data_IF_021475497648
#
_entry.id   IF_021475497648
#
_cell.length_a   1.000
_cell.length_b   1.000
_cell.length_c   1.000
_cell.angle_alpha   90.00
_cell.angle_beta   90.00
_cell.angle_gamma   90.00
#
_symmetry.space_group_name_H-M   'P 1'
#
loop_
_entity.id
_entity.type
_entity.pdbx_description
1 polymer ?
#
# COMPACT_ATOMS: atom_id res chain seq x y z
N UNK A 1 -20.34 10.26 -6.35
CA UNK A 1 -19.24 11.42 -5.71
C UNK A 1 -18.33 10.69 -6.37
N UNK A 2 -17.34 12.53 -6.88
CA UNK A 2 -16.08 12.18 -7.67
C UNK A 2 -15.07 11.98 -6.04
N UNK A 3 -14.37 10.93 -6.52
CA UNK A 3 -12.81 10.67 -5.41
C UNK A 3 -12.70 11.52 -4.80
N UNK A 4 -12.12 13.01 -5.32
CA UNK A 4 -11.38 13.93 -4.82
C UNK A 4 -12.48 14.48 -3.71
N UNK A 5 -13.42 14.48 -3.38
CA UNK A 5 -14.03 14.74 -2.22
C UNK A 5 -14.11 13.54 -0.87
N UNK A 6 -14.01 12.71 -1.23
CA UNK A 6 -13.92 11.37 0.10
C UNK A 6 -13.29 11.84 0.55
N UNK A 7 -13.87 11.45 2.27
CA UNK A 7 -12.80 11.63 3.46
C UNK A 7 -12.28 10.35 4.19
N UNK A 8 -12.61 9.19 3.37
CA UNK A 8 -12.24 7.74 3.29
C UNK A 8 -10.51 7.56 2.52
N UNK A 9 -9.39 7.86 3.15
CA UNK A 9 -7.66 7.45 2.20
C UNK A 9 -7.33 6.39 2.64
N UNK A 10 -7.23 5.43 1.56
CA UNK A 10 -6.28 4.29 2.01
C UNK A 10 -5.16 3.98 1.13
N UNK A 11 -4.08 4.15 1.67
CA UNK A 11 -2.80 4.51 0.64
C UNK A 11 -2.23 2.71 0.74
N UNK A 12 -1.28 2.39 -0.39
CA UNK A 12 -0.12 1.74 -0.28
C UNK A 12 1.08 2.37 0.36
N UNK A 13 2.31 1.79 0.46
CA UNK A 13 3.36 1.52 1.08
C UNK A 13 4.41 2.05 0.19
N UNK A 14 4.89 0.77 -0.07
CA UNK A 14 6.47 0.96 -0.78
C UNK A 14 5.38 1.07 -2.51
N UNK A 15 6.31 2.43 -3.01
CA UNK A 15 6.33 2.97 -4.35
C UNK A 15 5.25 4.02 -3.86
N UNK A 16 4.58 4.36 -3.26
CA UNK A 16 3.14 4.86 -2.85
C UNK A 16 3.82 5.87 -2.28
N UNK A 17 3.92 5.91 -0.47
CA UNK A 17 3.95 6.44 0.26
C UNK A 17 5.79 7.04 0.59
N UNK A 18 5.93 5.86 0.29
CA UNK A 18 7.70 5.45 0.08
C UNK A 18 8.52 5.79 -1.45
N UNK A 19 9.54 5.84 -1.48
CA UNK A 19 10.24 5.59 -2.53
C UNK A 19 10.44 4.36 -2.93
N UNK A 20 10.37 3.64 -4.19
CA UNK A 20 10.38 2.42 -4.09
C UNK A 20 11.54 1.78 -4.63
N UNK A 21 12.05 0.81 -3.54
CA UNK A 21 13.42 0.64 -3.19
C UNK A 21 13.42 -1.41 -2.87
N UNK A 22 12.57 -1.75 -3.48
CA UNK A 22 12.20 -3.16 -3.77
C UNK A 22 13.00 -3.84 -4.88
N UNK A 23 14.53 -4.76 -5.05
CA UNK A 23 14.60 -5.25 -5.73
C UNK A 23 13.63 -6.59 -5.74
N UNK A 24 13.01 -6.71 -6.14
CA UNK A 24 11.87 -7.97 -6.05
C UNK A 24 12.77 -9.29 -7.14
N UNK A 25 14.01 -8.63 -8.28
CA UNK A 25 14.24 -9.69 -8.30
C UNK A 25 16.02 -10.60 -7.41
N UNK A 26 16.12 -9.40 -6.80
CA UNK A 26 17.15 -9.83 -5.73
C UNK A 26 16.55 -10.72 -4.95
N UNK A 27 15.25 -10.37 -4.08
CA UNK A 27 14.80 -11.03 -3.48
C UNK A 27 14.54 -12.13 -3.92
N UNK A 28 13.98 -12.79 -5.37
CA UNK A 28 13.28 -14.21 -5.88
C UNK A 28 14.76 -15.03 -5.88
N UNK A 29 15.84 -14.26 -6.59
CA UNK A 29 17.20 -14.76 -6.28
C UNK A 29 17.59 -15.54 -4.94
N UNK A 30 17.54 -14.30 -4.03
CA UNK A 30 18.22 -15.10 -2.60
C UNK A 30 17.23 -15.82 -1.84
N UNK A 31 16.20 -15.89 -2.18
CA UNK A 31 15.13 -17.01 -1.45
C UNK A 31 15.20 -18.37 -2.39
N UNK A 32 15.57 -18.07 -3.84
CA UNK A 32 15.96 -19.50 -4.59
C UNK A 32 14.46 -19.76 -5.03
N UNK A 33 13.42 -18.44 -5.63
CA UNK A 33 12.21 -18.49 -6.34
C UNK A 33 11.89 -18.51 -7.26
N UNK A 34 11.14 -19.32 -8.42
CA UNK A 34 11.60 -18.79 -9.54
C UNK A 34 10.88 -17.14 -10.06
N UNK A 35 11.38 -16.53 -11.27
CA UNK A 35 11.45 -14.91 -11.68
C UNK A 35 9.59 -14.85 -11.64
N UNK A 36 8.88 -15.94 -12.51
CA UNK A 36 7.43 -15.76 -12.55
C UNK A 36 6.74 -15.82 -11.48
N UNK A 37 7.14 -16.18 -10.29
CA UNK A 37 6.40 -16.71 -9.32
C UNK A 37 5.70 -15.58 -8.16
N UNK A 38 4.68 -15.12 -7.74
CA UNK A 38 4.53 -14.96 -6.58
C UNK A 38 4.82 -14.74 -5.59
N UNK A 39 6.13 -13.44 -4.40
CA UNK A 39 6.68 -14.13 -3.20
C UNK A 39 5.84 -14.62 -2.41
N UNK A 40 5.04 -14.39 -1.61
CA UNK A 40 4.00 -14.59 -0.80
C UNK A 40 3.22 -15.70 -1.12
N UNK A 41 3.16 -16.18 -2.11
CA UNK A 41 2.25 -17.06 -2.53
C UNK A 41 3.20 -18.93 -2.46
N UNK A 42 3.88 -18.29 -3.20
CA UNK A 42 5.10 -19.35 -3.47
C UNK A 42 6.10 -19.41 -2.03
N UNK A 43 6.19 -18.73 -1.07
CA UNK A 43 6.33 -19.14 0.43
C UNK A 43 5.43 -20.23 0.69
N UNK A 44 4.02 -19.83 0.42
CA UNK A 44 2.95 -20.24 1.38
C UNK A 44 2.92 -22.05 0.71
N UNK A 45 3.48 -22.32 -0.38
CA UNK A 45 3.08 -23.43 -0.83
C UNK A 45 4.48 -24.48 -0.18
N UNK A 46 5.35 -24.42 0.48
CA UNK A 46 6.77 -24.40 1.00
C UNK A 46 6.19 -25.29 1.79
N UNK A 47 6.79 -26.75 1.95
CA UNK A 47 7.11 -27.27 3.53
C UNK A 47 7.34 -26.28 5.02
N UNK A 48 6.93 -26.58 5.74
CA UNK A 48 7.10 -25.78 6.97
C UNK A 48 8.25 -24.93 7.21
N UNK A 49 8.56 -26.02 7.12
CA UNK A 49 10.40 -25.97 8.02
C UNK A 49 11.46 -25.16 6.75
N UNK A 50 10.90 -25.11 5.46
CA UNK A 50 11.64 -24.75 4.14
C UNK A 50 10.89 -23.12 4.55
N UNK A 51 9.54 -22.77 4.71
CA UNK A 51 9.21 -21.41 4.34
C UNK A 51 9.01 -20.71 5.57
N UNK A 52 9.87 -21.26 6.68
CA UNK A 52 10.19 -20.70 8.21
C UNK A 52 11.48 -19.77 7.59
N UNK A 53 12.69 -21.33 7.61
CA UNK A 53 13.94 -20.00 7.13
C UNK A 53 13.79 -18.71 6.01
N UNK A 54 12.81 -19.51 5.22
CA UNK A 54 12.70 -18.27 3.95
C UNK A 54 12.32 -16.95 4.11
N UNK A 55 10.78 -17.02 5.14
CA UNK A 55 10.19 -16.14 6.19
C UNK A 55 10.82 -15.49 6.48
N UNK A 56 12.03 -15.75 7.84
CA UNK A 56 12.89 -15.33 8.60
C UNK A 56 13.89 -14.28 7.59
N UNK A 57 14.45 -15.10 6.35
CA UNK A 57 15.36 -13.88 5.57
C UNK A 57 14.27 -12.74 5.21
N UNK A 58 13.12 -13.04 4.21
CA UNK A 58 12.85 -11.86 4.13
C UNK A 58 12.38 -11.14 5.22
N UNK A 59 11.71 -11.82 6.21
CA UNK A 59 11.17 -10.07 7.06
C UNK A 59 12.81 -9.56 7.90
N UNK A 60 13.82 -10.15 7.75
CA UNK A 60 14.85 -9.43 8.29
C UNK A 60 15.11 -8.67 6.99
N UNK A 61 15.36 -8.45 6.08
CA UNK A 61 15.68 -7.45 5.01
C UNK A 61 14.43 -7.05 4.36
N UNK A 62 13.54 -7.01 4.48
CA UNK A 62 12.16 -5.87 4.75
C UNK A 62 12.26 -4.78 5.82
N UNK A 63 12.31 -5.08 6.99
CA UNK A 63 13.06 -4.66 7.97
C UNK A 63 13.91 -3.86 7.64
N UNK A 64 15.38 -4.33 7.43
CA UNK A 64 16.33 -2.73 6.56
C UNK A 64 15.67 -1.82 5.66
N UNK A 65 14.72 -2.53 4.88
CA UNK A 65 14.08 -1.34 4.47
C UNK A 65 13.35 -0.19 5.02
N UNK A 66 12.65 -1.21 5.75
CA UNK A 66 11.80 -0.05 6.19
C UNK A 66 12.49 0.38 7.58
N UNK A 67 13.61 0.63 8.16
CA UNK A 67 14.28 1.32 8.75
C UNK A 67 15.35 2.74 7.90
N UNK A 68 15.45 2.53 6.61
CA UNK A 68 15.98 3.36 5.94
C UNK A 68 15.14 3.91 4.99
N UNK A 69 13.48 3.45 5.27
CA UNK A 69 13.03 4.25 3.54
C UNK A 69 12.63 5.61 4.11
N UNK A 70 12.80 6.04 2.84
CA UNK A 70 12.39 7.69 2.43
C UNK A 70 11.28 8.07 1.89
N UNK A 71 10.43 8.98 2.31
CA UNK A 71 9.24 9.44 1.65
C UNK A 71 8.90 9.68 0.12
N UNK A 72 8.17 9.23 -0.28
CA UNK A 72 8.19 9.76 -1.73
C UNK A 72 7.53 10.93 -2.31
N UNK A 73 8.21 11.60 -3.05
CA UNK A 73 8.23 13.07 -3.40
C UNK A 73 6.51 13.28 -3.16
N UNK A 74 6.14 14.51 -2.48
CA UNK A 74 4.93 14.60 -1.92
C UNK A 74 3.86 14.05 -1.10
N UNK A 75 4.63 13.17 -0.79
CA UNK A 75 3.77 11.70 0.25
C UNK A 75 3.20 12.62 1.83
N UNK A 76 4.35 13.30 2.00
CA UNK A 76 4.26 13.19 3.13
C UNK A 76 3.19 15.14 3.72
N UNK A 77 3.42 15.94 2.38
CA UNK A 77 2.70 16.65 2.65
C UNK A 77 1.14 16.29 2.25
N UNK A 78 0.90 15.63 1.10
CA UNK A 78 -0.55 14.95 1.21
C UNK A 78 -0.92 14.45 1.97
N UNK A 79 -0.51 13.67 3.03
CA UNK A 79 -0.99 12.78 4.12
C UNK A 79 -0.90 13.87 5.14
N UNK A 80 -0.50 14.64 5.27
CA UNK A 80 -0.76 15.80 6.41
C UNK A 80 -1.95 16.97 6.01
N UNK A 81 -2.05 17.04 5.16
CA UNK A 81 -3.40 17.96 4.16
C UNK A 81 -4.56 17.12 4.40
N UNK A 82 -4.63 15.94 3.94
CA UNK A 82 -5.45 14.93 4.59
C UNK A 82 -5.91 14.83 5.36
N UNK A 83 -5.05 14.89 6.51
CA UNK A 83 -4.99 15.02 8.52
C UNK A 83 -5.69 16.14 8.57
N UNK A 84 -4.89 17.28 8.22
CA UNK A 84 -5.46 18.30 8.70
C UNK A 84 -7.17 18.89 7.86
N UNK A 85 -7.46 18.36 6.69
CA UNK A 85 -9.06 18.27 6.40
C UNK A 85 -9.97 17.05 7.59
N UNK A 86 -9.59 16.69 8.37
CA UNK A 86 -10.10 15.58 9.14
C UNK A 86 -10.29 14.22 8.15
N UNK A 87 -9.46 14.23 7.23
CA UNK A 87 -10.02 12.59 6.66
C UNK A 87 -9.16 11.46 7.27
N UNK A 88 -10.07 10.59 7.37
CA UNK A 88 -9.48 9.16 7.84
C UNK A 88 -8.67 8.20 6.83
N UNK A 89 -7.44 8.44 7.79
CA UNK A 89 -5.95 7.47 6.42
C UNK A 89 -6.18 6.52 7.19
N UNK A 90 -5.90 5.14 6.11
CA UNK A 90 -5.77 4.33 6.43
C UNK A 90 -4.20 3.37 5.57
N UNK A 91 -3.87 2.56 5.81
CA UNK A 91 -2.70 1.97 5.30
C UNK A 91 -3.00 0.24 4.72
N UNK A 92 -3.32 -0.18 3.31
CA UNK A 92 -3.17 -1.20 2.67
C UNK A 92 -1.99 -1.75 1.95
N UNK A 93 -1.05 -2.44 2.85
CA UNK A 93 -0.03 -3.14 2.24
C UNK A 93 0.50 -4.25 2.13
N UNK A 94 1.17 -5.03 1.71
CA UNK A 94 1.63 -6.54 1.55
C UNK A 94 3.09 -6.92 2.40
N UNK A 95 3.19 -5.81 3.07
CA UNK A 95 4.11 -6.23 4.32
C UNK A 95 3.47 -6.52 5.65
N UNK A 96 4.14 -7.19 6.26
CA UNK A 96 3.86 -7.30 7.72
C UNK A 96 3.19 -6.10 8.33
N UNK A 97 2.50 -6.52 8.93
CA UNK A 97 1.78 -5.11 10.12
C UNK A 97 2.80 -4.02 10.65
N UNK A 98 3.84 -4.94 11.45
CA UNK A 98 4.69 -4.71 11.88
C UNK A 98 5.88 -3.25 11.53
N UNK A 99 6.16 -3.77 10.24
CA UNK A 99 7.28 -3.63 9.31
C UNK A 99 6.20 -2.12 8.71
N UNK A 100 5.30 -2.02 8.34
CA UNK A 100 4.12 -0.82 8.00
C UNK A 100 4.37 0.41 8.78
N UNK A 101 4.14 0.10 10.44
CA UNK A 101 4.53 0.94 11.16
C UNK A 101 5.72 1.60 11.46
N UNK A 102 6.87 0.73 11.40
CA UNK A 102 8.10 0.94 11.53
C UNK A 102 8.97 2.48 10.36
N UNK A 103 7.68 1.63 8.88
CA UNK A 103 8.13 2.36 7.88
C UNK A 103 7.29 3.97 8.18
N UNK A 104 6.26 4.13 8.66
CA UNK A 104 5.47 5.38 8.62
C UNK A 104 6.61 5.88 9.96
N UNK A 105 7.22 5.03 10.38
CA UNK A 105 7.86 6.05 12.03
C UNK A 105 9.40 6.85 11.07
N UNK A 106 9.94 5.77 10.31
CA UNK A 106 11.06 6.55 9.57
C UNK A 106 10.51 7.79 8.37
N UNK A 107 9.66 7.56 8.13
CA UNK A 107 8.85 8.90 6.76
C UNK A 107 8.43 9.90 7.61
N UNK A 108 8.21 9.83 9.43
CA UNK A 108 7.41 10.73 9.84
C UNK A 108 6.37 10.84 9.77
N UNK A 109 5.23 10.13 10.01
CA UNK A 109 3.85 9.63 9.46
C UNK A 109 3.29 8.86 10.03
N UNK A 110 3.91 8.72 10.99
CA UNK A 110 3.43 7.31 12.87
C UNK A 110 2.22 8.02 13.64
N UNK A 111 1.85 9.39 13.45
CA UNK A 111 1.37 9.99 14.32
C UNK A 111 -0.31 10.25 13.03
N UNK A 112 -0.23 10.20 11.83
CA UNK A 112 -0.90 10.30 10.98
C UNK A 112 -2.13 9.33 10.89
N UNK A 113 -1.72 7.78 11.30
CA UNK A 113 -2.67 6.91 10.98
C UNK A 113 -2.40 5.67 12.09
N UNK A 114 -3.89 5.45 12.29
CA UNK A 114 -3.88 4.48 13.86
C UNK A 114 -3.63 3.28 13.50
N UNK A 115 -3.04 2.31 14.29
CA UNK A 115 -2.51 1.22 14.06
C UNK A 115 -3.62 0.24 13.74
N UNK A 116 -4.64 -0.03 14.24
CA UNK A 116 -5.67 -0.21 13.86
C UNK A 116 -6.04 -0.37 12.22
N UNK A 117 -5.93 1.30 11.95
CA UNK A 117 -6.21 1.44 10.40
C UNK A 117 -4.92 0.74 9.57
N UNK A 118 -4.09 0.20 9.91
CA UNK A 118 -3.01 -0.17 8.87
C UNK A 118 -3.14 -1.41 8.79
N UNK A 119 -3.07 -1.96 7.38
CA UNK A 119 -3.64 -3.22 7.24
C UNK A 119 -2.29 -4.03 6.34
N UNK A 120 -1.84 -5.29 7.36
CA UNK A 120 -0.77 -5.68 6.26
C UNK A 120 -1.54 -7.20 5.95
N UNK A 121 -0.09 -7.73 5.49
CA UNK A 121 -0.23 -8.82 5.19
C UNK A 121 -0.96 -10.30 6.13
N UNK A 122 -0.57 -10.19 7.55
CA UNK A 122 -1.37 -10.65 7.99
C UNK A 122 -2.88 -10.66 8.74
N UNK A 123 -3.39 -9.14 8.50
CA UNK A 123 -4.24 -8.91 8.83
C UNK A 123 -5.88 -9.27 7.32
N UNK A 124 -5.11 -9.49 6.39
CA UNK A 124 -5.89 -9.59 5.40
C UNK A 124 -5.44 -10.04 4.37
N UNK A 125 -5.74 -10.75 3.16
CA UNK A 125 -5.57 -11.38 2.33
C UNK A 125 -4.64 -10.22 0.99
N UNK A 126 -3.31 -10.39 0.42
CA UNK A 126 -3.01 -9.70 -0.09
C UNK A 126 -3.68 -8.65 -1.36
N UNK A 127 -3.98 -7.65 -1.85
CA UNK A 127 -4.16 -7.16 -3.00
C UNK A 127 -3.30 -8.26 -4.23
N UNK A 128 -3.72 -8.07 -4.73
CA UNK A 128 -5.44 -7.40 -5.34
C UNK A 128 -6.58 -7.92 -5.02
N UNK A 129 -6.55 -9.14 -3.69
CA UNK A 129 -8.03 -9.25 -2.75
C UNK A 129 -8.47 -8.02 -2.28
N UNK A 130 -9.83 -7.79 -2.40
CA UNK A 130 -10.63 -6.28 -1.51
C UNK A 130 -10.52 -6.75 -0.18
N UNK A 131 -10.19 -8.10 0.94
CA UNK A 131 -10.34 -8.13 1.91
C UNK A 131 -10.19 -6.99 2.84
N UNK A 132 -8.86 -6.44 2.55
CA UNK A 132 -8.44 -5.33 3.19
C UNK A 132 -9.42 -3.82 3.44
N UNK A 133 -9.74 -3.73 2.05
CA UNK A 133 -10.69 -2.67 1.74
C UNK A 133 -11.81 -2.84 2.19
N UNK A 134 -12.37 -3.80 2.40
CA UNK A 134 -13.78 -4.37 3.26
C UNK A 134 -13.59 -4.43 4.50
N UNK A 135 -12.21 -4.79 4.94
CA UNK A 135 -12.08 -4.60 6.74
C UNK A 135 -12.08 -3.01 6.74
N UNK A 136 -11.47 -2.37 6.17
CA UNK A 136 -11.21 -1.18 6.74
C UNK A 136 -12.93 -0.06 6.55
N UNK A 137 -13.37 -0.18 5.42
CA UNK A 137 -14.72 -0.17 5.42
C UNK A 137 -15.70 -0.50 6.28
N UNK A 138 -15.89 -1.57 6.73
CA UNK A 138 -16.66 -2.54 7.64
C UNK A 138 -16.01 -1.25 9.29
N UNK A 139 -14.83 -1.57 9.90
CA UNK A 139 -13.89 -0.61 10.68
C UNK A 139 -14.49 0.65 10.87
N UNK A 140 -14.72 1.32 9.74
CA UNK A 140 -14.81 2.71 9.35
C UNK A 140 -16.39 3.32 9.73
N UNK A 141 -17.28 2.08 9.50
CA UNK A 141 -18.47 2.25 9.25
C UNK A 141 -19.28 3.02 8.18
N UNK A 142 -18.10 2.85 7.03
CA UNK A 142 -18.79 3.17 5.41
C UNK A 142 -18.73 2.15 4.43
N UNK A 143 -19.33 2.78 3.57
CA UNK A 143 -19.58 1.94 2.41
C UNK A 143 -18.18 1.83 1.31
N UNK A 144 -18.02 0.75 0.86
CA UNK A 144 -16.61 1.10 -0.13
C UNK A 144 -16.20 1.99 -1.05
N UNK A 145 -17.66 2.33 -1.67
CA UNK A 145 -17.33 3.18 -2.35
C UNK A 145 -17.00 5.13 -2.02
N UNK A 146 -17.03 5.31 -0.86
CA UNK A 146 -16.43 6.32 -0.20
C UNK A 146 -15.15 6.01 0.01
N UNK A 147 -14.15 5.00 -0.16
CA UNK A 147 -13.14 4.52 -0.07
C UNK A 147 -12.03 5.32 -1.46
N UNK A 148 -11.07 5.61 -1.31
CA UNK A 148 -10.26 6.39 -2.25
C UNK A 148 -8.77 5.13 -1.94
N UNK A 149 -8.55 4.28 -3.05
CA UNK A 149 -7.29 3.73 -2.52
C UNK A 149 -6.41 4.08 -3.10
N UNK A 150 -5.21 4.82 -3.10
CA UNK A 150 -4.12 5.25 -3.57
C UNK A 150 -2.53 4.34 -3.42
N UNK A 151 -2.37 4.19 -4.78
CA UNK A 151 -1.43 3.07 -4.95
C UNK A 151 -0.40 3.21 -6.11
N UNK A 152 0.47 2.57 -6.19
CA UNK A 152 1.58 2.98 -7.88
C UNK A 152 1.38 1.72 -8.82
N UNK A 153 0.78 0.32 -8.56
CA UNK A 153 0.84 -0.58 -8.79
C UNK A 153 -0.62 -0.99 -9.22
N UNK A 154 -0.43 -2.13 -10.46
CA UNK A 154 -1.64 -2.63 -11.21
C UNK A 154 -2.97 -3.09 -9.70
N UNK A 155 -2.32 -3.63 -8.50
CA UNK A 155 -2.79 -4.72 -7.69
C UNK A 155 -3.53 -3.98 -6.52
N UNK A 156 -3.21 -2.04 -6.61
CA UNK A 156 -4.40 -1.30 -6.23
C UNK A 156 -5.14 -1.40 -6.67
N UNK A 157 -5.05 -0.94 -7.83
CA UNK A 157 -6.30 -0.92 -9.04
C UNK A 157 -7.33 -2.11 -9.04
N UNK A 158 -6.79 -2.95 -8.72
CA UNK A 158 -7.75 -4.12 -9.17
C UNK A 158 -8.11 -4.35 -8.02
N UNK A 159 -7.28 -4.20 -6.49
CA UNK A 159 -7.95 -4.26 -5.37
C UNK A 159 -9.20 -3.11 -4.94
N UNK A 160 -9.03 -2.18 -5.83
CA UNK A 160 -9.96 -0.96 -5.62
C UNK A 160 -11.36 -1.35 -6.27
N UNK A 161 -11.38 -1.77 -7.57
CA UNK A 161 -12.41 -2.20 -8.04
C UNK A 161 -12.80 -3.39 -8.30
N UNK A 162 -12.15 -4.63 -6.89
CA UNK A 162 -12.92 -5.55 -6.25
C UNK A 162 -13.91 -4.94 -5.35
N UNK A 163 -12.82 -4.08 -4.52
CA UNK A 163 -13.77 -3.84 -3.27
C UNK A 163 -15.38 -2.85 -3.80
N UNK A 164 -15.20 -2.17 -4.89
CA UNK A 164 -15.87 -1.04 -5.14
C UNK A 164 -15.55 0.13 -4.82
N UNK A 165 -14.25 0.18 -4.26
CA UNK A 165 -13.67 1.59 -3.95
C UNK A 165 -13.21 2.32 -5.40
N UNK A 166 -12.63 3.44 -5.57
CA UNK A 166 -11.88 4.19 -6.14
C UNK A 166 -10.82 4.18 -6.02
N UNK A 167 -9.77 3.75 -7.07
CA UNK A 167 -8.29 3.59 -7.55
C UNK A 167 -8.00 4.82 -7.93
N UNK A 168 -6.59 5.16 -6.79
CA UNK A 168 -6.42 6.36 -7.86
C UNK A 168 -4.84 6.10 -8.17
N UNK A 169 -4.08 5.80 -9.12
CA UNK A 169 -2.69 5.65 -9.40
C UNK A 169 -1.29 7.05 -9.37
N UNK A 170 -0.60 6.62 -8.94
CA UNK A 170 0.28 7.77 -8.55
C UNK A 170 1.88 7.29 -8.86
N UNK A 171 2.91 8.41 -8.35
CA UNK A 171 4.31 7.58 -9.15
C UNK A 171 4.34 7.07 -10.29
N UNK A 172 4.17 7.12 -11.17
CA UNK A 172 4.50 6.69 -12.68
C UNK A 172 4.50 7.82 -13.17
N UNK A 173 5.18 7.82 -14.62
CA UNK A 173 5.60 8.65 -15.35
C UNK A 173 3.77 8.71 -16.53
N UNK A 174 3.52 7.57 -16.36
CA UNK A 174 2.37 7.70 -17.39
C UNK A 174 1.68 6.67 -16.63
N UNK A 175 0.07 6.48 -17.23
CA UNK A 175 -0.85 5.99 -16.56
C UNK A 175 -0.84 4.55 -17.68
N UNK A 176 -0.43 3.07 -17.51
CA UNK A 176 -0.93 2.06 -18.03
C UNK A 176 -2.34 1.52 -18.28
N UNK A 177 -2.98 2.09 -17.19
CA UNK A 177 -4.17 1.29 -16.61
C UNK A 177 -5.01 2.37 -16.72
N UNK A 178 -5.51 3.06 -17.59
CA UNK A 178 -6.52 3.68 -17.64
C UNK A 178 -8.35 3.43 -17.30
N UNK A 179 -8.19 2.06 -17.77
CA UNK A 179 -9.63 1.33 -17.23
C UNK A 179 -10.26 0.93 -16.38
N UNK A 180 -8.86 1.15 -15.40
CA UNK A 180 -8.74 0.75 -14.22
C UNK A 180 -9.03 1.55 -12.81
N UNK A 181 -8.37 2.88 -13.43
CA UNK A 181 -8.19 3.93 -12.75
C UNK A 181 -9.20 5.30 -12.51
N UNK A 182 -9.51 5.18 -11.43
CA UNK A 182 -10.85 6.77 -11.22
C UNK A 182 -10.03 7.47 -11.71
N UNK A 183 -8.37 8.07 -10.65
CA UNK A 183 -7.72 9.03 -10.59
C UNK A 183 -6.10 8.44 -10.82
N UNK A 184 -5.31 9.48 -11.52
CA UNK A 184 -4.19 9.78 -11.95
C UNK A 184 -3.47 10.87 -11.33
N UNK A 185 -2.16 10.94 -10.93
CA UNK A 185 -1.14 11.64 -10.86
C UNK A 185 -0.01 10.97 -11.26
N UNK A 186 0.95 12.02 -11.32
CA UNK A 186 2.19 11.38 -11.86
C UNK A 186 3.19 11.43 -10.32
N UNK A 187 2.58 12.33 -9.33
CA UNK A 187 2.99 11.90 -8.02
C UNK A 187 2.25 12.64 -7.24
N UNK A 188 2.66 12.78 -5.79
CA UNK A 188 1.75 12.67 -4.72
C UNK A 188 1.90 14.32 -4.86
N UNK A 189 2.55 15.31 -4.88
CA UNK A 189 2.39 16.75 -5.13
C UNK A 189 1.37 16.96 -6.53
N UNK A 190 1.05 16.25 -7.40
CA UNK A 190 0.29 16.51 -8.41
C UNK A 190 -1.17 16.34 -7.62
N UNK A 191 -1.04 14.64 -7.00
CA UNK A 191 -2.49 14.83 -6.09
C UNK A 191 -2.76 15.44 -5.14
N UNK A 192 -2.06 15.85 -4.54
CA UNK A 192 -2.07 17.24 -3.50
C UNK A 192 -3.02 18.40 -4.47
N UNK A 193 -2.34 19.11 -5.45
CA UNK A 193 -3.18 20.62 -6.41
C UNK A 193 -4.16 19.48 -6.86
N UNK A 194 -4.65 18.10 -7.03
CA UNK A 194 -5.80 17.80 -7.90
C UNK A 194 -7.00 17.69 -7.06
N UNK A 195 -6.83 18.03 -5.24
CA UNK A 195 -7.50 18.11 -3.80
C UNK A 195 -7.73 19.82 -3.72
N UNK A 196 -6.92 20.75 -4.17
CA UNK A 196 -7.35 21.98 -3.90
C UNK A 196 -8.07 22.90 -4.65
#
# INVERSE_FOLDING_TARGET
MSWQHSRHWVFDMDGTLTVAVHDFEAIKRALEIPQSDDILHHLAALPAAEAASKHAWLLAHERELAEAAQPAPGAVALVRELQARDCRLGILTRNAHALALLTLQAIGLDDCFASADVIGRDEAPPKPDPGGLLHLAGQWQVPTQALVMVGDYLFDLECARAAGAHGVLVNLPENPWPALSSGYAEDCVELLRQLS
#
